data_IF_849108642186
#
_entry.id   IF_849108642186
#
_cell.length_a   1.000
_cell.length_b   1.000
_cell.length_c   1.000
_cell.angle_alpha   90.00
_cell.angle_beta   90.00
_cell.angle_gamma   90.00
#
_symmetry.space_group_name_H-M   'P 1'
#
loop_
_entity.id
_entity.type
_entity.pdbx_description
1 polymer ?
#
# COMPACT_ATOMS: atom_id res chain seq x y z
N UNK A 1 2.34 14.38 3.05
CA UNK A 1 1.02 14.51 3.77
C UNK A 1 -0.22 13.81 3.04
N UNK A 2 -0.36 14.13 2.05
CA UNK A 2 -1.97 13.51 0.72
C UNK A 2 -1.81 12.47 0.23
N UNK A 3 -1.10 11.42 0.18
CA UNK A 3 -1.29 10.15 -0.31
C UNK A 3 -2.04 9.16 1.30
N UNK A 4 -2.06 10.19 2.34
CA UNK A 4 -2.68 9.15 3.47
C UNK A 4 -4.21 8.72 3.25
N UNK A 5 -5.45 10.13 3.05
CA UNK A 5 -6.53 9.30 3.30
C UNK A 5 -7.12 8.18 2.62
N UNK A 6 -7.21 8.17 0.93
CA UNK A 6 -7.08 7.04 0.82
C UNK A 6 -6.53 5.59 1.30
N UNK A 7 -5.86 5.92 1.03
CA UNK A 7 -5.08 4.88 2.07
C UNK A 7 -5.38 4.18 3.77
N UNK A 8 -6.06 5.31 4.07
CA UNK A 8 -6.85 4.98 5.42
C UNK A 8 -7.58 3.98 5.39
N UNK A 9 -8.64 4.53 4.60
CA UNK A 9 -9.57 3.31 4.67
C UNK A 9 -9.71 1.68 3.96
N UNK A 10 -8.47 1.64 3.17
CA UNK A 10 -8.29 0.32 3.11
C UNK A 10 -7.59 -0.32 3.74
N UNK A 11 -6.71 0.49 4.58
CA UNK A 11 -5.63 0.14 5.69
C UNK A 11 -6.75 -0.60 6.41
N UNK A 12 -7.53 0.50 6.77
CA UNK A 12 -8.39 0.42 8.40
C UNK A 12 -9.18 -0.64 8.14
N UNK A 13 -9.40 -1.37 7.05
CA UNK A 13 -10.65 -2.15 6.62
C UNK A 13 -9.32 -3.79 6.85
N UNK A 14 -8.21 -3.88 7.00
CA UNK A 14 -7.71 -4.82 6.87
C UNK A 14 -6.56 -5.06 7.98
N UNK A 15 -6.51 -4.10 9.34
CA UNK A 15 -5.88 -4.23 10.39
C UNK A 15 -6.43 -3.34 11.49
N UNK A 16 -7.93 -2.81 10.89
CA UNK A 16 -8.57 -1.90 12.55
C UNK A 16 -8.14 -0.96 11.87
N UNK A 17 -8.82 0.54 12.23
CA UNK A 17 -9.17 2.09 12.51
C UNK A 17 -7.88 2.41 13.48
N UNK A 18 -7.07 1.93 14.12
CA UNK A 18 -6.62 2.73 15.53
C UNK A 18 -5.41 2.18 14.83
N UNK A 19 -4.80 1.05 14.14
CA UNK A 19 -3.98 0.62 13.51
C UNK A 19 -3.21 1.63 12.50
N UNK A 20 -4.18 1.05 11.55
CA UNK A 20 -4.41 2.19 10.08
C UNK A 20 -4.14 3.82 10.37
N UNK A 21 -4.15 4.64 11.92
CA UNK A 21 -4.29 5.58 11.88
C UNK A 21 -2.75 5.82 12.55
N UNK A 22 -2.56 4.85 13.38
CA UNK A 22 -1.47 5.12 13.84
C UNK A 22 -0.56 4.83 12.99
N UNK A 23 -0.23 4.04 11.85
CA UNK A 23 0.70 4.24 10.67
C UNK A 23 0.67 5.27 9.97
N UNK A 24 -0.13 5.72 9.67
CA UNK A 24 -0.73 6.88 8.61
C UNK A 24 -0.26 7.90 8.82
N UNK A 25 -0.54 8.64 10.37
CA UNK A 25 -0.16 9.64 11.17
C UNK A 25 1.23 9.95 11.48
N UNK A 26 2.31 8.41 11.89
CA UNK A 26 3.74 8.04 11.85
C UNK A 26 4.45 8.88 11.17
N UNK A 27 4.17 8.26 9.91
CA UNK A 27 4.95 8.68 8.48
C UNK A 27 6.33 7.68 8.50
N UNK A 28 6.01 6.98 9.04
CA UNK A 28 7.41 5.87 9.38
C UNK A 28 7.07 5.28 7.83
N UNK A 29 8.86 5.16 7.33
CA UNK A 29 8.32 3.55 6.77
C UNK A 29 9.02 2.48 7.16
N UNK A 30 7.61 1.52 7.19
CA UNK A 30 7.75 -0.17 7.85
C UNK A 30 8.52 -1.10 6.87
N UNK A 31 8.82 -1.74 7.13
CA UNK A 31 9.49 -3.20 6.74
C UNK A 31 8.59 -4.06 6.45
N UNK A 32 8.81 -5.14 5.27
CA UNK A 32 7.64 -5.89 5.09
C UNK A 32 7.14 -6.71 5.77
N UNK A 33 8.42 -7.24 6.60
CA UNK A 33 8.05 -8.23 7.65
C UNK A 33 6.85 -7.80 8.78
N UNK A 34 7.43 -6.18 9.30
CA UNK A 34 6.82 -5.50 9.96
C UNK A 34 5.31 -5.47 9.62
N UNK A 35 5.00 -5.07 8.32
CA UNK A 35 3.38 -5.51 7.62
C UNK A 35 3.39 -6.39 7.61
N UNK A 36 4.12 -7.59 7.79
CA UNK A 36 3.29 -8.89 7.59
C UNK A 36 2.84 -8.93 9.17
N UNK A 37 3.99 -9.03 10.28
CA UNK A 37 3.51 -8.92 11.41
C UNK A 37 1.66 -8.40 11.97
N UNK A 38 1.60 -7.28 11.28
CA UNK A 38 0.53 -6.57 11.68
C UNK A 38 -0.34 -6.79 10.98
N UNK A 39 -0.72 -7.58 9.50
CA UNK A 39 -1.76 -8.49 9.11
C UNK A 39 -1.79 -7.30 7.76
N UNK A 40 -0.80 -6.26 7.39
CA UNK A 40 -1.24 -5.25 6.15
C UNK A 40 -0.66 -5.87 4.87
N UNK A 41 0.13 -6.75 4.95
CA UNK A 41 0.67 -7.69 4.02
C UNK A 41 0.78 -9.53 4.45
N UNK A 42 -0.40 -9.96 3.45
CA UNK A 42 -0.39 -11.45 3.71
C UNK A 42 0.60 -12.40 3.22
N UNK A 43 1.73 -12.05 2.20
CA UNK A 43 2.84 -13.14 2.40
C UNK A 43 4.09 -12.25 2.24
N UNK A 44 5.08 -12.88 2.54
CA UNK A 44 6.40 -12.42 2.10
C UNK A 44 6.88 -13.28 1.00
N UNK A 45 7.86 -13.00 0.26
CA UNK A 45 8.99 -13.50 -0.55
C UNK A 45 10.49 -12.79 -0.29
N UNK A 46 11.55 -13.66 -0.73
CA UNK A 46 12.83 -13.10 -0.58
C UNK A 46 12.67 -12.61 -1.45
N UNK A 47 13.77 -11.82 -2.19
CA UNK A 47 14.07 -10.62 -3.00
C UNK A 47 14.15 -11.60 -4.50
N UNK A 48 13.75 -11.60 -5.43
CA UNK A 48 13.77 -12.10 -6.52
C UNK A 48 12.85 -13.00 -6.76
N UNK A 49 12.24 -13.62 -5.48
CA UNK A 49 11.20 -14.91 -5.28
C UNK A 49 9.38 -14.25 -5.67
N UNK A 50 9.32 -13.61 -5.78
CA UNK A 50 8.15 -12.65 -5.89
C UNK A 50 6.91 -13.19 -6.56
N UNK A 51 7.41 -13.53 -8.00
CA UNK A 51 6.93 -14.21 -9.11
C UNK A 51 6.57 -15.64 -8.82
N UNK A 52 7.54 -16.56 -7.96
CA UNK A 52 7.29 -18.07 -7.74
C UNK A 52 6.09 -18.07 -6.67
N UNK A 53 6.45 -16.75 -5.24
CA UNK A 53 5.42 -16.77 -4.28
C UNK A 53 3.62 -16.95 -4.83
N UNK A 54 3.82 -16.11 -5.83
CA UNK A 54 2.68 -15.59 -6.42
C UNK A 54 1.96 -16.68 -7.15
N UNK A 55 2.97 -17.51 -7.76
CA UNK A 55 2.08 -18.81 -8.63
C UNK A 55 1.93 -19.87 -7.44
N UNK A 56 2.58 -19.61 -6.60
CA UNK A 56 2.65 -20.91 -5.42
C UNK A 56 1.16 -20.56 -5.22
N UNK A 57 0.77 -19.13 -4.38
CA UNK A 57 -0.53 -18.33 -3.82
C UNK A 57 -1.29 -18.94 -5.01
N UNK A 58 -1.39 -18.54 -5.89
CA UNK A 58 -2.42 -18.62 -7.02
C UNK A 58 -3.25 -20.68 -7.41
N UNK A 59 -1.92 -21.81 -7.74
CA UNK A 59 -2.23 -22.62 -7.27
C UNK A 59 -2.64 -23.15 -5.46
N UNK A 60 -2.48 -22.48 -4.75
CA UNK A 60 -3.05 -22.87 -3.38
C UNK A 60 -4.39 -22.86 -3.04
N UNK A 61 -4.78 -21.20 -3.79
CA UNK A 61 -5.80 -21.11 -3.91
C UNK A 61 -7.10 -21.38 -4.99
N UNK A 62 -6.66 -22.07 -6.30
CA UNK A 62 -7.39 -23.20 -6.96
C UNK A 62 -7.90 -23.91 -6.52
N UNK A 63 -7.21 -25.07 -5.44
CA UNK A 63 -7.90 -25.65 -5.07
C UNK A 63 -8.61 -25.51 -3.55
N UNK A 64 -8.80 -24.60 -3.37
CA UNK A 64 -9.95 -23.89 -1.85
C UNK A 64 -11.08 -23.29 -2.58
N UNK A 65 -11.18 -22.98 -3.62
CA UNK A 65 -12.45 -22.32 -4.66
C UNK A 65 -13.64 -21.76 -3.58
N UNK A 66 -14.23 -23.04 -3.63
CA UNK A 66 -15.80 -22.61 -2.75
C UNK A 66 -15.64 -21.77 -1.72
N UNK A 67 -14.58 -22.47 -0.70
CA UNK A 67 -14.04 -21.75 0.73
C UNK A 67 -14.12 -20.16 0.69
N UNK A 68 -12.98 -19.93 -0.01
CA UNK A 68 -12.40 -18.65 -0.25
C UNK A 68 -13.09 -17.72 -1.11
N UNK A 69 -13.89 -18.77 -1.89
CA UNK A 69 -14.87 -17.10 -2.25
C UNK A 69 -16.10 -16.80 -1.34
N UNK A 70 -16.40 -17.97 -0.99
CA UNK A 70 -17.80 -17.53 -0.01
C UNK A 70 -17.21 -16.52 0.93
N UNK A 71 -15.77 -16.70 1.78
CA UNK A 71 -15.06 -15.82 2.80
C UNK A 71 -14.87 -14.51 2.19
N UNK A 72 -14.37 -14.46 0.96
CA UNK A 72 -14.53 -13.37 -0.23
C UNK A 72 -15.82 -12.49 -0.51
N UNK A 73 -16.86 -13.10 -0.41
CA UNK A 73 -17.97 -11.95 -1.01
C UNK A 73 -18.82 -12.07 0.65
N UNK A 74 -18.42 -12.92 1.76
CA UNK A 74 -18.70 -12.46 3.42
C UNK A 74 -18.18 -11.06 3.75
N UNK A 75 -16.91 -11.21 3.59
CA UNK A 75 -16.08 -9.70 3.35
C UNK A 75 -17.04 -8.42 2.57
N UNK A 76 -17.04 -8.59 1.46
CA UNK A 76 -17.87 -7.57 0.84
C UNK A 76 -19.17 -7.41 1.15
N UNK A 77 -19.59 -7.89 1.64
CA UNK A 77 -20.85 -7.85 2.40
C UNK A 77 -21.02 -7.18 3.88
N UNK A 78 -20.12 -7.70 4.54
CA UNK A 78 -20.43 -7.08 6.20
C UNK A 78 -19.37 -5.53 6.14
N UNK A 79 -18.12 -5.34 5.11
CA UNK A 79 -17.39 -4.39 4.48
C UNK A 79 -17.54 -3.73 3.87
N UNK A 80 -17.96 -3.43 2.51
CA UNK A 80 -18.07 -2.89 1.30
C UNK A 80 -17.21 -1.53 1.08
N UNK A 81 -16.53 -1.73 0.18
CA UNK A 81 -15.97 -0.41 -0.36
C UNK A 81 -16.62 0.46 -1.34
N UNK A 82 -17.78 1.79 -0.93
CA UNK A 82 -18.87 1.83 -2.08
C UNK A 82 -18.52 2.86 -2.63
N UNK A 83 -18.79 3.48 -3.60
CA UNK A 83 -18.45 4.43 -4.91
C UNK A 83 -18.67 5.86 -4.05
N UNK A 84 -20.01 5.65 -3.27
CA UNK A 84 -20.39 6.92 -2.58
C UNK A 84 -19.40 7.37 -1.60
N UNK A 85 -18.76 6.06 -0.71
CA UNK A 85 -17.72 6.19 0.45
C UNK A 85 -16.34 6.91 -0.38
N UNK A 86 -15.86 6.45 -1.19
CA UNK A 86 -14.82 7.01 -1.84
C UNK A 86 -14.75 8.42 -2.47
N UNK A 87 -16.22 9.18 -3.32
CA UNK A 87 -16.21 9.93 -3.24
C UNK A 87 -16.18 11.17 -2.23
N UNK A 88 -17.03 10.70 -1.01
CA UNK A 88 -17.08 11.43 0.36
C UNK A 88 -15.99 11.81 0.74
N UNK A 89 -15.13 10.77 1.04
CA UNK A 89 -14.05 10.85 1.87
C UNK A 89 -12.85 11.47 0.43
N UNK A 90 -12.83 11.39 -0.92
CA UNK A 90 -11.61 12.23 -1.64
C UNK A 90 -12.62 13.76 -1.77
N UNK A 91 -13.68 14.34 -1.57
CA UNK A 91 -14.13 15.91 -0.85
C UNK A 91 -13.60 16.08 0.13
N UNK A 92 -13.50 15.87 1.33
CA UNK A 92 -12.63 15.65 2.34
C UNK A 92 -11.42 15.97 2.45
N UNK A 93 -10.38 15.25 1.50
CA UNK A 93 -9.14 15.40 1.16
C UNK A 93 -9.00 16.74 0.02
N UNK A 94 -10.08 16.86 -0.90
CA UNK A 94 -9.92 18.01 -1.62
C UNK A 94 -9.79 19.35 -0.66
N UNK A 95 -10.85 19.21 -0.14
CA UNK A 95 -10.84 20.21 0.90
C UNK A 95 -9.50 20.88 1.56
N UNK A 96 -9.47 19.64 2.14
CA UNK A 96 -7.74 19.59 2.92
C UNK A 96 -7.20 20.03 2.32
N UNK A 97 -6.33 19.46 0.95
CA UNK A 97 -6.04 19.89 -0.12
C UNK A 97 -5.49 21.82 -0.17
N UNK A 98 -7.34 22.02 -0.72
CA UNK A 98 -7.05 23.45 -0.71
C UNK A 98 -7.14 24.55 0.09
N UNK A 99 -7.21 23.99 1.69
CA UNK A 99 -6.08 24.59 2.91
C UNK A 99 -4.45 24.32 3.05
N UNK A 100 -4.17 24.24 1.92
CA UNK A 100 -2.53 23.54 2.69
C UNK A 100 -2.20 25.83 2.33
N UNK A 101 -0.86 25.86 3.19
CA UNK A 101 -0.20 26.54 3.30
C UNK A 101 1.09 26.79 2.59
N UNK A 102 1.49 27.84 2.45
CA UNK A 102 2.78 28.01 1.51
C UNK A 102 3.57 27.16 2.16
N UNK A 103 4.10 27.19 4.14
CA UNK A 103 5.05 26.57 4.27
C UNK A 103 4.57 24.90 3.69
N UNK A 104 3.05 24.16 3.86
CA UNK A 104 3.21 22.97 3.08
C UNK A 104 3.17 23.31 1.74
N UNK A 105 2.76 23.43 0.92
CA UNK A 105 3.74 23.84 -0.32
C UNK A 105 5.56 23.51 -0.69
N UNK A 106 5.91 24.61 -0.04
CA UNK A 106 7.39 24.53 0.08
C UNK A 106 8.31 23.34 0.44
N UNK A 107 7.51 22.93 1.55
CA UNK A 107 7.95 21.06 2.27
C UNK A 107 7.47 19.85 0.85
N UNK A 108 6.44 19.97 0.05
CA UNK A 108 6.04 19.45 -0.89
C UNK A 108 7.05 19.31 -2.05
N UNK A 109 7.39 20.71 -2.88
CA UNK A 109 8.27 21.06 -3.24
C UNK A 109 10.15 20.15 -3.42
N UNK A 110 9.97 20.62 -1.85
CA UNK A 110 11.56 20.10 -1.61
C UNK A 110 11.71 18.34 -1.78
N UNK A 111 10.01 17.75 -1.36
CA UNK A 111 10.06 16.38 -1.58
C UNK A 111 10.22 15.91 -2.62
N UNK A 112 9.62 16.56 -4.27
CA UNK A 112 9.36 16.43 -5.16
C UNK A 112 11.11 16.11 -5.88
N UNK A 113 11.11 17.30 -5.54
CA UNK A 113 12.88 17.18 -6.54
C UNK A 113 13.80 16.57 -5.61
N UNK A 114 13.58 15.96 -4.45
CA UNK A 114 14.44 14.88 -3.61
C UNK A 114 13.77 13.28 -4.04
N UNK A 115 13.13 13.10 -4.15
CA UNK A 115 12.44 11.83 -5.20
C UNK A 115 13.14 11.77 -6.73
N UNK A 116 13.23 13.04 -7.31
CA UNK A 116 13.46 13.38 -8.96
C UNK A 116 14.65 13.01 -8.90
N UNK A 117 15.79 13.57 -7.90
CA UNK A 117 17.24 12.77 -7.88
C UNK A 117 17.67 11.59 -7.82
N UNK A 118 17.07 10.51 -7.15
CA UNK A 118 16.87 9.88 -6.25
C UNK A 118 16.43 8.74 -7.61
N UNK A 119 15.27 8.98 -8.37
CA UNK A 119 14.55 8.48 -9.31
C UNK A 119 15.79 7.92 -10.59
N UNK A 120 16.29 9.17 -10.91
CA UNK A 120 17.09 9.68 -12.16
C UNK A 120 18.84 9.03 -11.90
N UNK A 121 19.02 8.16 -10.65
CA UNK A 121 19.81 7.36 -10.21
C UNK A 121 20.01 6.21 -11.36
N UNK A 122 20.55 5.70 -12.61
CA UNK A 122 20.25 4.20 -12.65
C UNK A 122 20.84 3.35 -11.84
N UNK A 123 20.02 2.67 -11.80
CA UNK A 123 20.65 1.00 -11.44
C UNK A 123 21.35 0.40 -11.63
N UNK A 124 22.61 0.72 -11.93
CA UNK A 124 23.74 -0.14 -12.43
C UNK A 124 23.65 -1.38 -11.11
N UNK A 125 23.12 -2.45 -12.20
CA UNK A 125 23.50 -3.13 -11.75
C UNK A 125 24.12 -4.32 -12.47
N UNK A 126 25.66 -4.19 -12.12
CA UNK A 126 26.67 -4.88 -13.04
C UNK A 126 26.28 -6.20 -13.87
N UNK A 127 25.17 -6.57 -14.24
CA UNK A 127 25.24 -8.17 -15.29
C UNK A 127 26.59 -8.54 -15.15
N UNK A 128 26.86 -9.20 -14.30
CA UNK A 128 27.92 -10.62 -14.35
C UNK A 128 27.22 -11.81 -14.84
N UNK A 129 27.77 -11.50 -16.61
CA UNK A 129 27.29 -12.96 -16.91
C UNK A 129 28.48 -13.86 -17.04
N UNK A 130 28.39 -14.63 -15.66
CA UNK A 130 29.21 -15.39 -15.50
C UNK A 130 28.57 -17.17 -16.62
N UNK A 131 29.19 -16.54 -18.30
CA UNK A 131 28.91 -17.92 -18.63
C UNK A 131 30.30 -18.46 -18.63
N UNK A 132 30.47 -19.75 -17.75
CA UNK A 132 31.32 -20.91 -18.18
C UNK A 132 30.88 -22.00 -18.05
#
# INVERSE_FOLDING_TARGET
MFRYLCVSILVARKIGTHLAEKIILSGKMYKAEELFEMGLVDILAEDGEGEDALYRFIRKQERRDNGFQAIQQVRQRYNPVTYQELIDITAIWVDSALRLTEKDLKVMDRLVRSQERNFTQPQEEPLQLNVA
#
